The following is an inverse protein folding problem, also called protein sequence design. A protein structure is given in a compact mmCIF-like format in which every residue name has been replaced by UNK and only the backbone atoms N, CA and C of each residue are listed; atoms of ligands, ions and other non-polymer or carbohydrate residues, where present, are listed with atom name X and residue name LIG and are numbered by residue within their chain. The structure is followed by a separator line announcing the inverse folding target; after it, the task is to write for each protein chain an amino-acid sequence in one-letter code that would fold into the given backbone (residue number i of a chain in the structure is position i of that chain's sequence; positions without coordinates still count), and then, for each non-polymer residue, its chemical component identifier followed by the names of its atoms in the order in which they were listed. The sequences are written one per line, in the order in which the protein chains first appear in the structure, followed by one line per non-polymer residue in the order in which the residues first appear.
data_IF_779402963741
#
_entry.id   IF_779402963741
#
_cell.length_a   1.000
_cell.length_b   1.000
_cell.length_c   1.000
_cell.angle_alpha   90.00
_cell.angle_beta   90.00
_cell.angle_gamma   90.00
#
_symmetry.space_group_name_H-M   'P 1'
#
loop_
_entity.id
_entity.type
_entity.pdbx_description
1 polymer ?
#
# COMPACT_ATOMS: atom_id res chain seq x y z
N UNK A 1 11.15 24.17 -59.39
CA UNK A 1 10.56 23.07 -58.48
C UNK A 1 11.12 23.27 -57.13
N UNK A 2 10.54 23.48 -55.98
CA UNK A 2 11.60 23.37 -54.78
C UNK A 2 10.73 22.43 -54.40
N UNK A 3 12.11 21.46 -53.57
CA UNK A 3 11.72 20.21 -52.88
C UNK A 3 11.22 20.23 -51.63
N UNK A 4 10.22 20.29 -50.80
CA UNK A 4 9.46 20.24 -49.58
C UNK A 4 10.11 19.08 -48.70
N UNK A 5 10.99 19.70 -48.10
CA UNK A 5 11.64 19.15 -46.77
C UNK A 5 10.40 18.54 -45.84
N UNK A 6 9.61 17.33 -45.66
CA UNK A 6 8.75 16.53 -44.93
C UNK A 6 9.49 16.56 -43.53
N UNK A 7 9.22 17.18 -42.83
CA UNK A 7 10.00 16.98 -41.29
C UNK A 7 9.46 15.64 -40.77
N UNK A 8 10.83 15.76 -40.23
CA UNK A 8 11.55 14.42 -39.51
C UNK A 8 10.78 14.46 -38.10
N UNK A 9 9.86 15.00 -37.72
CA UNK A 9 9.52 14.98 -36.55
C UNK A 9 7.83 14.47 -36.02
N UNK A 10 7.69 13.87 -37.29
CA UNK A 10 6.24 12.72 -37.17
C UNK A 10 6.44 11.49 -36.97
N UNK A 11 7.26 11.09 -36.34
CA UNK A 11 7.66 9.53 -35.67
C UNK A 11 7.77 9.51 -34.78
N UNK A 12 8.64 10.40 -33.56
CA UNK A 12 8.38 9.87 -32.13
C UNK A 12 7.57 10.46 -31.28
N UNK A 13 6.20 10.90 -31.94
CA UNK A 13 5.25 11.43 -31.16
C UNK A 13 4.33 10.01 -30.86
N UNK A 14 4.56 9.06 -31.28
CA UNK A 14 3.56 7.65 -31.27
C UNK A 14 3.79 6.67 -30.33
N UNK A 15 4.81 7.09 -29.44
CA UNK A 15 5.80 5.77 -29.00
C UNK A 15 5.38 6.20 -27.52
N UNK A 16 4.70 7.62 -26.87
CA UNK A 16 4.76 7.75 -25.60
C UNK A 16 3.11 7.49 -25.27
N UNK A 17 1.97 7.31 -26.35
CA UNK A 17 0.53 7.26 -25.42
C UNK A 17 -0.24 5.79 -24.73
N UNK A 18 1.03 4.68 -24.79
CA UNK A 18 0.91 3.61 -23.56
C UNK A 18 2.09 2.83 -23.32
N UNK A 19 2.78 4.24 -22.59
CA UNK A 19 3.82 4.11 -21.32
C UNK A 19 2.83 3.88 -19.93
N UNK A 20 3.34 2.36 -20.22
CA UNK A 20 2.21 1.81 -18.21
C UNK A 20 2.85 2.94 -17.45
N UNK A 21 1.65 3.88 -17.13
CA UNK A 21 2.19 4.21 -15.76
C UNK A 21 2.10 3.65 -14.31
N UNK A 22 2.84 3.25 -14.40
CA UNK A 22 3.19 2.33 -13.21
C UNK A 22 2.76 3.40 -11.76
N UNK A 23 1.68 3.04 -11.71
CA UNK A 23 1.81 3.84 -9.72
C UNK A 23 2.69 2.95 -9.25
N UNK A 24 3.41 3.98 -8.51
CA UNK A 24 4.40 3.02 -7.16
C UNK A 24 2.92 3.03 -6.52
N UNK A 25 2.87 1.65 -5.84
CA UNK A 25 1.81 1.21 -4.68
C UNK A 25 2.80 1.83 -3.42
N UNK A 26 2.01 2.46 -2.41
CA UNK A 26 1.93 2.83 -1.34
C UNK A 26 2.25 1.84 -0.65
N UNK A 27 3.46 1.98 0.45
CA UNK A 27 3.96 1.11 1.40
C UNK A 27 3.92 1.23 2.64
N UNK A 28 3.74 0.69 3.29
CA UNK A 28 3.39 1.35 4.75
C UNK A 28 4.04 0.06 5.96
N UNK A 29 4.70 0.43 7.02
CA UNK A 29 5.30 -0.43 7.87
C UNK A 29 4.25 -0.21 9.38
N UNK A 30 4.19 -1.48 9.80
CA UNK A 30 3.41 -1.03 11.01
C UNK A 30 4.39 -0.34 11.65
N UNK A 31 3.44 0.49 12.63
CA UNK A 31 4.60 1.51 13.65
C UNK A 31 5.13 0.94 14.96
N UNK A 32 6.25 1.60 15.72
CA UNK A 32 6.60 0.63 16.72
C UNK A 32 6.09 1.34 18.17
N UNK A 33 5.34 1.98 17.83
CA UNK A 33 4.74 2.92 18.97
C UNK A 33 3.30 3.68 18.86
N UNK A 34 2.59 3.57 19.69
CA UNK A 34 0.87 4.67 19.35
C UNK A 34 -0.31 3.80 18.16
N UNK A 35 -0.19 5.06 17.40
CA UNK A 35 -1.41 4.71 16.20
C UNK A 35 -0.79 5.73 14.88
N UNK A 36 -0.23 4.82 13.95
CA UNK A 36 0.03 5.60 12.60
C UNK A 36 -1.15 6.25 12.18
N UNK A 37 -2.41 6.28 12.45
CA UNK A 37 -3.48 6.68 11.59
C UNK A 37 -3.99 5.39 10.88
N UNK A 38 -4.77 6.41 10.03
CA UNK A 38 -6.40 5.51 8.81
C UNK A 38 -5.57 5.77 7.55
N UNK A 39 -5.08 4.48 7.04
CA UNK A 39 -4.92 4.87 5.56
C UNK A 39 -5.88 4.70 5.05
N UNK A 40 -6.45 5.27 3.54
CA UNK A 40 -7.40 4.93 2.90
C UNK A 40 -7.19 4.05 1.47
N UNK A 41 -8.11 3.26 0.93
CA UNK A 41 -7.55 3.10 -0.06
C UNK A 41 -8.74 3.46 -1.38
N UNK A 42 -8.58 4.17 -1.62
CA UNK A 42 -9.39 5.32 -2.87
C UNK A 42 -8.99 4.71 -4.12
N UNK A 43 -9.41 4.38 -5.25
CA UNK A 43 -8.95 4.25 -6.40
C UNK A 43 -9.64 5.23 -7.44
N UNK A 44 -8.84 5.89 -8.22
CA UNK A 44 -8.00 4.90 -9.08
C UNK A 44 -6.76 5.03 -7.86
N UNK A 45 -6.16 5.96 -7.44
CA UNK A 45 -4.77 6.54 -7.00
C UNK A 45 -4.47 5.57 -6.08
N UNK A 46 -5.20 4.78 -5.17
CA UNK A 46 -4.59 3.79 -3.94
C UNK A 46 -5.74 2.69 -4.35
N UNK A 47 -5.42 1.96 -4.72
CA UNK A 47 -6.23 0.64 -4.49
C UNK A 47 -5.42 -0.81 -4.05
N UNK A 48 -4.19 -0.76 -3.70
CA UNK A 48 -3.70 -1.71 -2.99
C UNK A 48 -2.69 -0.83 -1.73
N UNK A 49 -2.19 -1.65 -0.63
CA UNK A 49 -1.27 -1.34 -0.14
C UNK A 49 -0.43 -2.63 0.00
N UNK A 50 0.98 -2.18 -0.14
CA UNK A 50 1.94 -3.15 0.61
C UNK A 50 2.03 -2.97 2.20
N UNK A 51 1.70 -3.97 3.25
CA UNK A 51 1.73 -3.85 4.49
C UNK A 51 2.92 -4.67 4.95
N UNK A 52 3.91 -4.24 6.10
CA UNK A 52 4.31 -5.14 6.40
C UNK A 52 4.82 -4.43 7.86
N UNK A 53 5.23 -5.56 8.60
CA UNK A 53 5.36 -5.04 10.22
C UNK A 53 6.63 -4.10 10.32
N UNK A 54 7.16 -3.75 11.73
CA UNK A 54 8.09 -2.47 11.73
C UNK A 54 9.53 -2.84 10.97
N UNK A 55 9.60 -4.34 10.73
CA UNK A 55 11.22 -4.50 10.69
C UNK A 55 11.35 -4.43 8.82
N UNK A 56 9.96 -4.06 8.08
CA UNK A 56 9.68 -3.85 6.84
C UNK A 56 9.75 -4.71 5.95
N UNK A 57 10.50 -5.08 4.34
CA UNK A 57 10.04 -6.23 3.51
C UNK A 57 11.39 -7.13 3.89
N UNK A 58 12.17 -6.82 4.07
CA UNK A 58 13.11 -7.75 4.15
C UNK A 58 13.61 -7.85 5.88
N UNK A 59 13.26 -7.43 6.77
CA UNK A 59 14.28 -7.12 8.32
C UNK A 59 13.07 -7.96 8.70
N UNK A 60 13.40 -8.33 10.17
CA UNK A 60 12.62 -8.99 11.56
C UNK A 60 12.00 -8.12 11.86
N UNK A 61 10.57 -8.01 12.27
CA UNK A 61 10.20 -6.88 13.72
C UNK A 61 11.26 -7.13 14.74
N UNK A 62 11.17 -5.74 14.94
CA UNK A 62 11.77 -5.25 16.68
C UNK A 62 10.89 -5.81 17.70
N UNK A 63 11.89 -6.03 18.97
CA UNK A 63 11.65 -6.20 20.03
C UNK A 63 11.30 -5.79 20.98
N UNK A 64 10.56 -6.20 21.98
CA UNK A 64 10.26 -5.35 23.34
C UNK A 64 9.09 -3.98 22.88
N UNK A 65 8.51 -4.60 21.84
CA UNK A 65 7.44 -3.46 21.76
C UNK A 65 5.86 -3.44 22.17
N UNK A 66 5.09 -2.30 23.13
CA UNK A 66 4.50 -2.86 23.56
C UNK A 66 2.96 -3.16 23.02
N UNK A 67 2.56 -2.03 22.30
CA UNK A 67 1.15 -1.95 21.50
C UNK A 67 1.23 -1.26 20.56
N UNK A 68 0.82 -1.51 19.31
CA UNK A 68 0.88 -0.17 18.22
C UNK A 68 -0.79 -0.65 17.40
N UNK A 69 -0.64 0.33 16.44
CA UNK A 69 -2.29 -0.06 15.82
C UNK A 69 -1.92 1.02 14.09
N UNK A 70 -2.44 0.73 13.81
CA UNK A 70 -2.55 0.92 12.10
C UNK A 70 -3.84 0.71 11.52
N UNK A 71 -4.81 1.45 11.06
CA UNK A 71 -6.01 1.43 10.52
C UNK A 71 -5.90 1.35 8.73
N UNK A 72 -6.71 0.98 8.39
CA UNK A 72 -6.91 0.95 6.80
C UNK A 72 -8.70 0.86 6.50
N UNK A 73 -8.94 2.06 5.99
CA UNK A 73 -10.80 1.88 5.58
C UNK A 73 -10.67 2.15 3.65
N UNK A 74 -11.59 1.80 3.70
CA UNK A 74 -12.07 1.64 1.84
C UNK A 74 -12.50 3.71 1.98
N UNK A 75 -11.80 3.81 0.90
CA UNK A 75 -11.87 5.41 0.10
C UNK A 75 -13.37 5.84 -0.19
N UNK A 76 -14.45 4.90 -0.19
CA UNK A 76 -15.64 4.40 -0.58
C UNK A 76 -16.43 4.13 0.35
N UNK A 77 -17.61 4.64 0.93
CA UNK A 77 -18.39 4.32 1.72
C UNK A 77 -19.09 2.83 1.02
N UNK A 78 -19.54 2.15 1.89
CA UNK A 78 -20.29 0.87 1.44
C UNK A 78 -18.95 -0.50 1.14
N UNK A 79 -18.04 -0.04 0.68
CA UNK A 79 -17.29 -1.12 0.51
C UNK A 79 -16.27 -1.50 1.62
N UNK A 80 -15.50 -2.30 1.22
CA UNK A 80 -14.41 -3.31 2.53
C UNK A 80 -13.01 -3.53 2.07
N UNK A 81 -12.18 -3.23 3.14
CA UNK A 81 -10.81 -3.73 2.56
C UNK A 81 -10.41 -5.15 2.59
N UNK A 82 -10.01 -5.91 1.46
CA UNK A 82 -9.08 -6.84 1.78
C UNK A 82 -7.88 -7.02 2.38
N UNK A 83 -7.55 -7.92 3.14
CA UNK A 83 -6.59 -8.37 3.34
C UNK A 83 -5.52 -9.73 2.89
N UNK A 84 -5.23 -9.62 2.88
CA UNK A 84 -3.96 -11.15 2.35
C UNK A 84 -2.51 -11.37 2.61
N UNK A 85 -2.15 -12.16 3.45
CA UNK A 85 -0.69 -12.10 3.88
C UNK A 85 -0.21 -12.96 3.07
N UNK A 86 1.00 -12.28 2.40
CA UNK A 86 2.11 -13.47 1.96
C UNK A 86 2.50 -14.29 2.23
N UNK A 87 3.22 -13.73 4.15
CA UNK A 87 3.72 -14.26 4.67
C UNK A 87 3.54 -13.86 6.43
N UNK A 88 3.47 -14.73 7.39
CA UNK A 88 3.50 -14.36 8.54
C UNK A 88 4.45 -15.86 9.58
N UNK A 89 4.71 -15.04 10.19
CA UNK A 89 5.34 -15.69 11.83
C UNK A 89 5.94 -14.40 12.50
N UNK A 90 5.40 -15.10 13.99
CA UNK A 90 5.47 -14.30 14.67
C UNK A 90 6.15 -15.35 16.16
N UNK A 91 6.46 -14.35 17.49
CA UNK A 91 7.02 -15.64 18.23
C UNK A 91 6.02 -16.67 18.99
N UNK A 92 5.71 -17.61 19.24
CA UNK A 92 4.78 -18.20 19.95
C UNK A 92 4.65 -17.99 21.34
N UNK A 93 3.42 -17.71 20.91
CA UNK A 93 2.47 -17.43 22.98
C UNK A 93 3.25 -16.17 23.71
N UNK A 94 3.60 -15.22 22.68
CA UNK A 94 4.29 -14.22 23.44
C UNK A 94 3.98 -12.61 22.26
N UNK A 95 3.92 -13.13 20.57
CA UNK A 95 3.77 -12.20 19.86
C UNK A 95 2.31 -12.54 19.21
N UNK A 96 1.82 -11.56 18.89
CA UNK A 96 0.70 -11.39 18.31
C UNK A 96 0.04 -10.00 16.82
N UNK A 97 -0.58 -10.53 16.35
CA UNK A 97 -1.30 -9.24 15.44
C UNK A 97 -2.45 -9.81 15.46
N UNK A 98 -3.32 -9.12 15.66
CA UNK A 98 -5.06 -9.14 16.10
C UNK A 98 -5.49 -8.07 14.77
N UNK A 99 -6.31 -8.50 14.20
CA UNK A 99 -7.23 -7.89 13.41
C UNK A 99 -8.52 -7.68 13.81
N UNK A 100 -8.93 -6.24 13.76
CA UNK A 100 -10.61 -5.68 14.22
C UNK A 100 -11.04 -5.53 12.88
N UNK A 101 -12.34 -5.84 12.84
CA UNK A 101 -13.35 -5.23 11.47
C UNK A 101 -14.68 -4.11 12.41
N UNK A 102 -13.39 -2.83 11.83
CA UNK A 102 -13.67 -1.32 12.45
C UNK A 102 -13.20 -0.25 12.65
N UNK A 103 -13.33 0.78 13.14
CA UNK A 103 -12.23 1.82 12.83
C UNK A 103 -11.15 1.56 14.34
N UNK A 104 -11.25 0.93 15.73
CA UNK A 104 -11.21 1.01 16.49
C UNK A 104 -10.22 -0.47 16.92
N UNK A 105 -9.55 -0.76 18.14
CA UNK A 105 -9.29 -1.98 18.99
C UNK A 105 -10.72 -2.63 19.56
N UNK A 106 -11.57 -1.73 19.79
CA UNK A 106 -12.46 -2.43 20.46
C UNK A 106 -13.58 -2.91 19.48
N UNK A 107 -13.31 -2.85 18.01
CA UNK A 107 -14.23 -3.39 17.49
C UNK A 107 -14.80 -4.79 17.23
N UNK A 108 -15.41 -5.60 16.54
CA UNK A 108 -15.33 -6.74 16.30
C UNK A 108 -13.91 -7.82 15.89
N UNK A 109 -13.37 -8.45 16.58
CA UNK A 109 -12.28 -9.58 16.09
C UNK A 109 -12.70 -10.17 15.32
#
# INVERSE_FOLDING_TARGET
MKKRNITLWGLTFLGCLFGAQAFAQLTVNHPTSGNAGTFSLAPPTVCTINYYDNGGPTGNYATSISNSVVSFAPGTAGYKVRCTFSSFATEGGFDFLTVYDGPTTGSPF
#
